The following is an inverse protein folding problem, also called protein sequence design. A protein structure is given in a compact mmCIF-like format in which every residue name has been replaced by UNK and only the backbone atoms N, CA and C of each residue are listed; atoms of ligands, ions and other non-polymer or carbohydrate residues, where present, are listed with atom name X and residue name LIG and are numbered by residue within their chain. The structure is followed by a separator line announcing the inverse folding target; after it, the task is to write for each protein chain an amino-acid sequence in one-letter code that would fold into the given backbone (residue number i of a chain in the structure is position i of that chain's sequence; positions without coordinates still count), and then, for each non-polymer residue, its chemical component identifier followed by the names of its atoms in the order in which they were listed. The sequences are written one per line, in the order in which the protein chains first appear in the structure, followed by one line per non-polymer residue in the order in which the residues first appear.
data_IF_994415281658
#
_entry.id   IF_994415281658
#
_cell.length_a   1.000
_cell.length_b   1.000
_cell.length_c   1.000
_cell.angle_alpha   90.00
_cell.angle_beta   90.00
_cell.angle_gamma   90.00
#
_symmetry.space_group_name_H-M   'P 1'
#
loop_
_entity.id
_entity.type
_entity.pdbx_description
1 polymer ?
#
# COMPACT_ATOMS: atom_id res chain seq x y z
N UNK A 1 19.61 4.08 -12.61
CA UNK A 1 18.41 4.05 -11.38
C UNK A 1 17.17 3.85 -12.60
N UNK A 2 16.91 2.23 -12.12
CA UNK A 2 15.53 2.28 -12.68
C UNK A 2 14.41 2.66 -11.66
N UNK A 3 13.54 4.15 -11.64
CA UNK A 3 12.74 4.35 -11.06
C UNK A 3 11.08 3.97 -11.33
N UNK A 4 11.49 2.72 -11.35
CA UNK A 4 9.62 1.48 -11.19
C UNK A 4 8.98 2.32 -9.87
N UNK A 5 8.35 3.31 -10.02
CA UNK A 5 7.46 3.62 -8.95
C UNK A 5 6.62 2.59 -8.95
N UNK A 6 7.07 1.81 -7.73
CA UNK A 6 6.14 0.60 -6.85
C UNK A 6 5.20 1.02 -5.95
N UNK A 7 3.96 1.43 -6.56
CA UNK A 7 2.75 2.13 -6.22
C UNK A 7 1.75 1.14 -6.66
N UNK A 8 1.41 1.00 -4.98
CA UNK A 8 0.37 -0.09 -4.56
C UNK A 8 -0.90 1.16 -4.58
N UNK A 9 -2.25 0.51 -5.20
CA UNK A 9 -3.50 1.31 -4.97
C UNK A 9 -3.99 0.57 -3.72
N UNK A 10 -4.38 0.85 -2.49
CA UNK A 10 -5.40 0.59 -1.29
C UNK A 10 -6.78 1.02 -1.29
N UNK A 11 -7.50 0.89 -2.09
CA UNK A 11 -9.11 1.38 -1.86
C UNK A 11 -9.64 1.23 -0.66
N UNK A 12 -10.19 1.97 -0.01
CA UNK A 12 -10.42 2.35 1.58
C UNK A 12 -11.96 2.21 1.25
N UNK A 13 -12.52 1.64 1.88
CA UNK A 13 -14.41 2.14 1.78
C UNK A 13 -14.63 3.11 2.67
N UNK A 14 -14.45 3.23 3.89
CA UNK A 14 -14.56 4.37 4.44
C UNK A 14 -14.42 5.77 3.72
N UNK A 15 -13.66 5.94 2.68
CA UNK A 15 -13.80 6.46 1.43
C UNK A 15 -14.44 6.72 0.51
N UNK A 16 -15.35 5.91 0.48
CA UNK A 16 -15.84 5.45 -1.32
C UNK A 16 -17.09 6.74 -1.21
N UNK A 17 -17.72 7.28 0.02
CA UNK A 17 -18.92 8.11 -0.44
C UNK A 17 -18.28 9.53 -0.91
N UNK A 18 -16.94 9.60 -0.55
CA UNK A 18 -15.75 10.71 -0.69
C UNK A 18 -16.02 10.64 -2.43
N UNK A 19 -15.48 9.48 -2.60
CA UNK A 19 -15.04 9.79 -4.44
C UNK A 19 -16.32 9.38 -5.17
N UNK A 20 -17.31 9.05 -5.03
CA UNK A 20 -18.20 9.18 -5.59
C UNK A 20 -19.32 10.36 -5.51
N UNK A 21 -18.70 11.37 -4.77
CA UNK A 21 -18.93 13.02 -4.33
C UNK A 21 -17.75 14.00 -6.00
N UNK A 22 -16.72 13.31 -6.16
CA UNK A 22 -15.09 13.93 -6.71
C UNK A 22 -15.69 14.26 -7.96
N UNK A 23 -15.86 15.16 -8.70
CA UNK A 23 -15.74 15.23 -10.06
C UNK A 23 -14.72 14.53 -10.69
N UNK A 24 -15.13 13.17 -11.47
CA UNK A 24 -13.95 12.74 -12.08
C UNK A 24 -13.18 13.13 -13.34
N UNK A 25 -13.99 14.50 -13.68
CA UNK A 25 -13.73 15.79 -15.06
C UNK A 25 -11.99 16.23 -14.59
N UNK A 26 -11.91 16.27 -13.21
CA UNK A 26 -10.69 16.90 -12.83
C UNK A 26 -9.53 16.18 -13.05
N UNK A 27 -9.46 14.76 -13.70
CA UNK A 27 -8.58 13.79 -14.10
C UNK A 27 -7.72 13.96 -15.16
N UNK A 28 -8.71 14.70 -16.28
CA UNK A 28 -8.02 15.24 -16.97
C UNK A 28 -7.57 16.73 -17.08
N UNK A 29 -7.54 17.36 -16.35
CA UNK A 29 -6.64 18.92 -16.39
C UNK A 29 -5.54 18.32 -15.47
N UNK A 30 -4.29 19.16 -16.06
CA UNK A 30 -2.89 18.89 -15.17
C UNK A 30 -2.85 18.94 -13.75
N UNK A 31 -3.65 20.41 -12.83
CA UNK A 31 -3.44 20.54 -11.56
C UNK A 31 -4.84 19.74 -11.04
N UNK A 32 -5.97 19.25 -11.31
CA UNK A 32 -7.00 18.71 -10.56
C UNK A 32 -6.54 17.33 -10.65
N UNK A 33 -5.48 16.25 -11.76
CA UNK A 33 -4.86 15.22 -11.82
C UNK A 33 -4.20 15.73 -10.41
N UNK A 34 -3.15 16.02 -9.91
CA UNK A 34 -1.82 16.49 -9.50
C UNK A 34 -2.55 16.32 -7.60
N UNK A 35 -3.75 17.12 -7.84
CA UNK A 35 -4.71 17.26 -6.34
C UNK A 35 -5.23 15.93 -5.80
N UNK A 36 -6.11 15.38 -6.99
CA UNK A 36 -6.57 14.11 -6.88
C UNK A 36 -5.70 12.98 -6.35
N UNK A 37 -4.60 13.08 -7.10
CA UNK A 37 -3.05 12.16 -6.52
C UNK A 37 -2.49 12.61 -5.16
N UNK A 38 -2.54 13.46 -4.94
CA UNK A 38 -2.23 14.43 -3.58
C UNK A 38 -3.13 13.88 -2.62
N UNK A 39 -4.46 13.99 -2.40
CA UNK A 39 -5.59 13.55 -1.58
C UNK A 39 -5.58 11.83 -1.61
N UNK A 40 -5.17 10.74 -2.32
CA UNK A 40 -4.85 9.38 -2.24
C UNK A 40 -3.36 9.49 -1.62
N UNK A 41 -2.34 9.86 -1.88
CA UNK A 41 -1.59 9.96 -1.06
C UNK A 41 -1.68 10.30 0.40
N UNK A 42 -2.42 11.19 0.81
CA UNK A 42 -2.66 11.51 1.86
C UNK A 42 -3.58 10.89 2.53
N UNK A 43 -4.72 10.01 2.43
CA UNK A 43 -5.83 9.31 2.01
C UNK A 43 -5.01 7.97 3.03
N UNK A 44 -3.43 7.98 2.15
CA UNK A 44 -3.11 6.14 2.39
C UNK A 44 -3.76 5.31 1.35
N UNK A 45 -4.30 5.65 0.15
CA UNK A 45 -4.84 4.70 -0.87
C UNK A 45 -3.69 4.93 -1.89
N UNK A 46 -2.68 5.60 -1.97
CA UNK A 46 -1.66 5.33 -2.55
C UNK A 46 -0.18 5.19 -1.55
N UNK A 47 0.15 4.46 -1.48
CA UNK A 47 1.41 3.65 -0.77
C UNK A 47 2.61 3.38 -1.58
N UNK A 48 3.87 3.45 -1.51
CA UNK A 48 4.83 3.17 -2.35
C UNK A 48 6.28 3.26 -1.34
N UNK A 49 7.54 3.48 -1.78
CA UNK A 49 9.15 3.60 -1.15
C UNK A 49 8.70 4.84 0.12
N UNK A 50 7.89 5.57 -0.74
CA UNK A 50 7.74 7.11 -0.15
C UNK A 50 6.91 6.78 1.50
N UNK A 51 6.40 5.73 1.40
CA UNK A 51 5.07 5.85 2.44
C UNK A 51 5.69 5.41 3.89
N UNK A 52 5.58 6.03 4.94
CA UNK A 52 6.06 6.05 6.75
C UNK A 52 5.25 4.43 6.99
N UNK A 53 4.43 3.70 6.45
CA UNK A 53 3.69 2.87 6.82
C UNK A 53 2.62 2.78 5.51
N UNK A 54 2.07 1.36 6.51
CA UNK A 54 0.34 0.91 5.85
C UNK A 54 -0.52 1.26 6.37
N UNK A 55 -1.76 1.66 6.16
CA UNK A 55 -2.99 1.55 6.57
C UNK A 55 -3.65 0.18 6.96
N UNK A 56 -3.88 -0.68 8.63
CA UNK A 56 -4.21 -1.80 8.87
C UNK A 56 -5.91 -1.50 8.70
N UNK A 57 -6.49 -3.12 8.89
CA UNK A 57 -7.88 -2.86 9.17
C UNK A 57 -8.69 -2.57 9.68
N UNK A 58 -8.07 -1.46 10.61
CA UNK A 58 -8.74 -0.69 11.88
C UNK A 58 -8.54 0.63 11.39
N UNK A 59 -7.68 0.89 10.25
CA UNK A 59 -7.61 2.19 9.80
C UNK A 59 -6.55 2.88 10.69
N UNK A 60 -5.59 2.42 11.38
CA UNK A 60 -4.66 2.81 11.77
C UNK A 60 -3.39 2.76 11.41
N UNK A 61 -2.27 3.38 11.01
CA UNK A 61 -1.19 3.14 10.00
C UNK A 61 -0.08 1.88 11.15
N UNK A 62 0.04 1.21 10.33
CA UNK A 62 1.12 -0.17 10.85
C UNK A 62 2.58 0.41 10.14
N UNK A 63 3.56 -0.17 11.02
CA UNK A 63 5.08 0.19 10.75
C UNK A 63 5.80 -1.43 10.57
N UNK A 64 6.22 -1.86 9.52
CA UNK A 64 7.40 -2.62 9.55
C UNK A 64 7.91 -2.74 11.04
N UNK A 65 7.84 -3.94 11.53
CA UNK A 65 8.97 -4.13 12.39
C UNK A 65 10.50 -4.13 12.28
N UNK A 66 11.17 -3.59 12.84
CA UNK A 66 12.55 -3.75 13.09
C UNK A 66 13.23 -4.18 14.00
N UNK A 67 13.53 -5.81 14.15
CA UNK A 67 14.33 -6.33 14.99
C UNK A 67 16.02 -5.57 14.87
N UNK A 68 16.06 -4.76 16.08
CA UNK A 68 17.61 -4.81 16.24
C UNK A 68 18.17 -5.52 16.55
N UNK A 69 19.53 -6.63 15.78
CA UNK A 69 20.50 -7.40 16.04
C UNK A 69 21.73 -6.89 16.44
N UNK A 70 22.21 -6.81 17.77
CA UNK A 70 23.92 -6.34 17.69
C UNK A 70 24.77 -7.90 17.75
N UNK A 71 25.38 -8.11 16.56
CA UNK A 71 26.34 -8.47 16.73
C UNK A 71 27.97 -8.51 16.87
N UNK A 72 28.03 -9.16 18.07
CA UNK A 72 29.43 -8.92 18.40
C UNK A 72 30.27 -9.32 17.93
N UNK A 73 30.84 -9.08 17.46
CA UNK A 73 31.85 -9.51 16.72
C UNK A 73 33.18 -9.38 17.87
N UNK A 74 33.50 -10.65 18.34
CA UNK A 74 34.77 -10.54 19.51
C UNK A 74 36.51 -10.46 18.66
N UNK A 75 36.65 -9.69 18.09
CA UNK A 75 37.79 -9.56 17.26
C UNK A 75 38.78 -9.91 19.10
N UNK A 76 38.96 -10.97 18.95
CA UNK A 76 40.37 -11.01 19.76
C UNK A 76 41.54 -10.59 18.78
N UNK A 77 41.96 -9.33 18.55
CA UNK A 77 43.60 -8.56 18.56
C UNK A 77 43.64 -7.05 18.46
N UNK A 78 43.81 -6.30 19.29
CA UNK A 78 43.97 -4.68 19.85
C UNK A 78 42.95 -4.26 20.10
N UNK A 79 43.04 -3.49 21.05
CA UNK A 79 43.10 -1.92 21.57
C UNK A 79 42.26 -1.06 20.24
N UNK A 80 41.30 -1.17 20.49
CA UNK A 80 40.86 0.60 20.34
C UNK A 80 38.76 0.46 19.63
N UNK A 81 37.96 1.18 20.08
CA UNK A 81 36.78 0.98 19.45
C UNK A 81 36.25 0.32 19.44
N UNK A 82 34.87 -0.37 19.93
CA UNK A 82 33.99 -1.09 19.94
C UNK A 82 32.74 -0.51 18.87
N UNK A 83 33.14 -0.84 17.75
CA UNK A 83 32.20 -0.45 16.90
C UNK A 83 30.96 -1.33 16.61
N UNK A 84 30.41 -1.37 17.62
CA UNK A 84 28.70 -1.65 17.51
C UNK A 84 28.10 -1.52 15.64
N UNK A 85 28.21 -3.06 14.79
CA UNK A 85 27.29 -2.94 13.89
C UNK A 85 26.02 -3.46 14.19
N UNK A 86 25.17 -2.15 14.09
CA UNK A 86 23.74 -2.31 14.12
C UNK A 86 23.41 -2.78 13.06
N UNK A 87 22.86 -4.34 13.15
CA UNK A 87 21.87 -5.08 11.81
C UNK A 87 20.86 -5.14 11.98
N UNK A 88 19.95 -4.02 11.47
CA UNK A 88 18.70 -3.96 11.73
C UNK A 88 17.93 -4.66 10.75
N UNK A 89 17.05 -6.07 10.85
CA UNK A 89 16.54 -6.89 10.32
C UNK A 89 15.46 -6.30 10.63
N UNK A 90 13.93 -6.53 9.47
CA UNK A 90 12.86 -6.61 9.55
C UNK A 90 12.22 -7.40 9.69
N UNK A 91 11.41 -7.21 10.84
CA UNK A 91 10.69 -8.80 11.54
C UNK A 91 9.78 -9.52 10.29
N UNK A 92 9.48 -9.00 9.47
CA UNK A 92 8.61 -9.77 8.51
C UNK A 92 6.92 -8.58 8.92
N UNK A 93 6.92 -8.05 9.90
CA UNK A 93 5.72 -7.97 10.66
C UNK A 93 5.38 -6.77 10.46
N UNK A 94 4.02 -5.87 10.44
CA UNK A 94 3.07 -4.55 11.10
C UNK A 94 2.72 -4.43 12.16
N UNK A 95 3.62 -3.72 12.62
CA UNK A 95 2.96 -2.99 13.97
C UNK A 95 2.07 -1.73 14.21
N UNK A 96 0.98 -1.57 14.69
CA UNK A 96 0.12 0.03 14.90
C UNK A 96 0.56 0.67 15.97
N UNK A 97 1.32 0.19 17.09
CA UNK A 97 1.94 0.52 18.23
C UNK A 97 0.73 1.29 19.35
N UNK A 98 -0.55 0.35 19.12
CA UNK A 98 -1.71 0.68 19.52
C UNK A 98 -1.79 -0.20 20.62
N UNK A 99 -2.35 0.77 21.83
CA UNK A 99 -2.93 -0.41 23.22
C UNK A 99 -4.05 -0.78 23.33
N UNK A 100 -3.83 -1.77 22.06
CA UNK A 100 -5.16 -2.74 21.85
C UNK A 100 -5.10 -4.13 22.35
N UNK A 101 -3.97 -4.24 23.05
CA UNK A 101 -4.30 -6.11 23.53
C UNK A 101 -4.57 -6.11 24.66
N UNK A 102 -5.06 -7.28 24.75
CA UNK A 102 -5.47 -7.74 26.16
C UNK A 102 -4.67 -9.15 26.91
N UNK A 103 -3.81 -9.32 25.93
CA UNK A 103 -3.15 -10.57 26.44
C UNK A 103 -2.14 -10.65 27.82
N UNK A 104 -2.27 -11.24 28.13
CA UNK A 104 -1.08 -11.54 29.54
C UNK A 104 0.06 -12.16 28.82
N UNK A 105 0.65 -11.98 27.52
CA UNK A 105 2.12 -12.49 27.32
C UNK A 105 2.38 -11.46 27.03
N UNK A 106 1.89 -10.21 27.15
CA UNK A 106 2.59 -8.93 26.18
C UNK A 106 2.44 -7.51 27.41
N UNK A 107 2.87 -6.33 26.88
CA UNK A 107 2.45 -4.96 28.06
C UNK A 107 1.08 -4.44 27.32
N UNK A 108 0.16 -5.38 25.98
CA UNK A 108 -0.96 -4.64 26.16
C UNK A 108 -0.40 -4.07 24.27
N UNK A 109 0.87 -3.54 24.50
CA UNK A 109 0.85 -2.39 23.00
C UNK A 109 0.99 -3.31 21.95
N UNK A 110 0.97 -3.01 20.69
CA UNK A 110 0.82 -3.97 19.36
C UNK A 110 2.56 -3.22 18.97
N UNK A 111 3.37 -4.47 19.20
CA UNK A 111 5.16 -3.64 18.52
C UNK A 111 5.58 -4.91 18.76
N UNK A 112 7.04 -4.63 18.13
CA UNK A 112 7.54 -5.96 17.71
C UNK A 112 8.58 -6.31 18.99
N UNK A 113 9.03 -5.70 19.71
CA UNK A 113 10.26 -5.74 21.19
C UNK A 113 9.35 -6.52 22.40
N UNK A 114 8.04 -6.23 23.06
CA UNK A 114 7.56 -6.34 24.03
C UNK A 114 5.54 -6.65 23.83
N UNK A 115 5.28 -6.66 22.65
CA UNK A 115 4.08 -6.56 21.87
C UNK A 115 3.68 -7.74 21.33
N UNK A 116 2.27 -8.20 21.10
CA UNK A 116 1.94 -8.71 20.07
C UNK A 116 1.50 -8.39 18.83
N UNK A 117 1.49 -8.96 17.79
CA UNK A 117 0.94 -8.60 16.26
C UNK A 117 -0.62 -8.72 16.72
N UNK A 118 -1.09 -7.38 16.74
CA UNK A 118 -2.52 -7.35 16.57
C UNK A 118 -3.31 -7.61 15.50
N UNK A 119 -4.64 -8.22 15.79
CA UNK A 119 -5.33 -9.17 14.86
C UNK A 119 -5.65 -7.97 13.35
N UNK A 120 -5.86 -6.86 13.33
CA UNK A 120 -6.16 -5.81 12.24
C UNK A 120 -4.54 -5.88 11.53
N UNK A 121 -3.55 -5.89 11.97
CA UNK A 121 -1.98 -5.85 11.63
C UNK A 121 -1.68 -7.09 11.09
N UNK A 122 -2.11 -8.21 11.87
CA UNK A 122 -1.83 -10.08 11.50
C UNK A 122 -2.37 -9.85 9.87
N UNK A 123 -4.05 -9.10 9.51
CA UNK A 123 -4.61 -9.20 8.57
C UNK A 123 -3.34 -8.58 7.25
N UNK A 124 -2.99 -7.62 7.86
CA UNK A 124 -2.15 -6.60 6.85
C UNK A 124 -0.81 -7.24 6.77
N UNK A 125 -0.70 -8.22 7.11
CA UNK A 125 0.82 -9.16 7.13
C UNK A 125 0.48 -10.15 6.54
N UNK A 126 -0.88 -10.86 6.39
CA UNK A 126 -1.43 -11.70 5.40
C UNK A 126 -1.86 -11.15 3.90
N UNK A 127 -2.21 -10.08 4.11
CA UNK A 127 -2.13 -9.49 2.43
C UNK A 127 -0.35 -8.98 1.65
N UNK A 128 0.01 -8.85 2.65
CA UNK A 128 1.41 -8.21 2.08
C UNK A 128 2.62 -9.43 1.49
N UNK A 129 1.94 -10.76 2.60
CA UNK A 129 2.87 -11.74 2.34
C UNK A 129 2.46 -12.31 0.65
N UNK A 130 0.60 -12.76 0.59
CA UNK A 130 0.43 -13.13 -0.77
C UNK A 130 0.32 -11.98 -1.76
N UNK A 131 0.60 -10.49 -1.52
CA UNK A 131 1.60 -9.64 -2.70
C UNK A 131 3.22 -10.09 -2.94
N UNK A 132 3.77 -10.33 -1.59
CA UNK A 132 5.07 -10.77 -2.31
C UNK A 132 5.45 -11.64 -2.61
N UNK A 133 4.59 -13.00 -2.69
CA UNK A 133 4.97 -14.56 -3.24
C UNK A 133 4.47 -14.21 -4.90
N UNK A 134 3.98 -13.20 -5.38
CA UNK A 134 4.40 -13.09 -6.67
C UNK A 134 5.02 -12.30 -7.43
N UNK A 135 5.95 -11.51 -6.54
CA UNK A 135 6.79 -10.53 -7.22
C UNK A 135 8.33 -11.16 -7.48
N UNK A 136 8.81 -12.46 -6.93
CA UNK A 136 9.88 -13.10 -6.41
C UNK A 136 10.01 -14.70 -7.06
N UNK A 137 10.35 -14.16 -8.43
CA UNK A 137 10.42 -15.09 -9.42
C UNK A 137 12.64 -14.33 -9.37
N UNK A 138 13.39 -15.09 -8.85
CA UNK A 138 15.02 -14.91 -9.01
C UNK A 138 15.44 -15.25 -10.11
N UNK A 139 14.77 -14.89 -11.29
CA UNK A 139 15.31 -15.34 -12.57
C UNK A 139 17.23 -14.86 -13.09
N UNK A 140 17.85 -15.79 -13.27
CA UNK A 140 19.30 -15.91 -13.54
C UNK A 140 19.19 -14.64 -14.59
N UNK A 141 20.28 -13.67 -14.30
CA UNK A 141 20.64 -12.74 -15.33
C UNK A 141 21.41 -13.18 -16.89
N UNK A 142 21.50 -12.87 -17.74
CA UNK A 142 22.08 -12.89 -18.90
C UNK A 142 23.68 -12.45 -18.43
N UNK A 143 24.37 -11.44 -17.53
CA UNK A 143 25.09 -11.73 -16.69
C UNK A 143 26.23 -13.01 -16.08
N UNK A 144 24.86 -13.15 -15.16
CA UNK A 144 25.06 -14.31 -14.35
C UNK A 144 25.67 -15.66 -15.20
N UNK A 145 24.94 -16.03 -16.51
CA UNK A 145 25.36 -16.93 -16.48
C UNK A 145 26.88 -16.90 -17.56
N UNK A 146 26.63 -15.72 -18.39
CA UNK A 146 27.80 -15.38 -18.85
C UNK A 146 29.20 -15.65 -18.10
N UNK A 147 29.01 -14.90 -16.96
CA UNK A 147 30.09 -15.11 -15.56
C UNK A 147 30.24 -16.73 -15.07
N UNK A 148 29.19 -17.29 -15.55
CA UNK A 148 28.97 -18.61 -15.03
C UNK A 148 29.85 -19.43 -15.72
N UNK A 149 30.50 -19.09 -17.30
CA UNK A 149 31.52 -19.54 -18.43
C UNK A 149 32.78 -18.99 -18.42
N UNK A 150 33.17 -17.91 -17.44
CA UNK A 150 34.77 -17.43 -17.13
C UNK A 150 35.03 -18.50 -16.67
N UNK A 151 36.38 -18.78 -17.20
CA UNK A 151 37.46 -19.96 -16.90
C UNK A 151 36.54 -21.33 -16.39
N UNK A 152 34.99 -21.70 -17.46
CA UNK A 152 34.35 -22.64 -16.90
C UNK A 152 34.39 -23.24 -18.73
N UNK A 153 33.82 -24.34 -18.85
CA UNK A 153 33.76 -24.83 -20.44
C UNK A 153 33.18 -24.09 -21.49
N UNK A 154 33.63 -24.49 -22.48
CA UNK A 154 33.20 -23.81 -23.21
C UNK A 154 31.23 -24.00 -23.53
N UNK A 155 30.77 -22.89 -23.99
CA UNK A 155 29.28 -23.10 -24.00
C UNK A 155 28.72 -23.70 -25.06
N UNK A 156 27.70 -24.26 -25.24
CA UNK A 156 27.00 -24.99 -26.41
C UNK A 156 26.18 -24.01 -27.11
N UNK A 157 26.28 -24.15 -28.41
CA UNK A 157 25.40 -23.82 -29.13
C UNK A 157 23.52 -23.45 -28.29
N UNK A 158 22.95 -24.39 -27.91
CA UNK A 158 22.26 -24.56 -26.87
C UNK A 158 22.25 -23.41 -25.69
N UNK A 159 23.49 -23.25 -25.06
CA UNK A 159 23.46 -22.49 -23.97
C UNK A 159 23.55 -21.23 -24.53
N UNK A 160 24.38 -20.67 -25.77
CA UNK A 160 24.31 -19.24 -26.36
C UNK A 160 23.10 -19.00 -26.85
N UNK A 161 22.11 -20.06 -27.30
CA UNK A 161 20.89 -19.58 -27.93
C UNK A 161 20.01 -19.23 -26.89
N UNK A 162 20.21 -19.87 -25.42
CA UNK A 162 19.40 -19.53 -24.44
C UNK A 162 19.43 -18.06 -24.15
N UNK A 163 21.57 -17.82 -23.91
CA UNK A 163 21.47 -16.40 -23.22
C UNK A 163 21.39 -15.29 -24.65
N UNK A 164 21.06 -15.77 -25.76
CA UNK A 164 20.31 -14.39 -26.52
C UNK A 164 19.32 -14.44 -26.44
N UNK A 165 18.61 -15.19 -26.35
CA UNK A 165 17.11 -15.25 -25.77
C UNK A 165 16.51 -14.61 -24.45
N UNK A 166 17.35 -14.43 -23.58
CA UNK A 166 17.50 -13.88 -22.22
C UNK A 166 17.75 -12.28 -22.15
N UNK A 167 18.94 -12.12 -23.16
CA UNK A 167 19.60 -10.76 -23.19
C UNK A 167 18.69 -9.58 -23.91
N UNK A 168 17.57 -10.49 -25.38
CA UNK A 168 16.87 -9.87 -26.12
C UNK A 168 15.50 -9.80 -25.06
N UNK A 169 15.33 -10.30 -23.76
CA UNK A 169 14.22 -10.35 -22.83
C UNK A 169 14.60 -9.09 -21.82
N UNK A 170 15.98 -9.26 -21.32
CA UNK A 170 16.19 -8.08 -20.68
C UNK A 170 16.15 -6.55 -21.45
N UNK A 171 16.83 -6.44 -22.60
CA UNK A 171 16.70 -5.14 -23.27
C UNK A 171 15.28 -4.91 -23.41
N UNK A 172 14.25 -6.06 -23.86
CA UNK A 172 12.96 -5.35 -24.29
C UNK A 172 12.68 -5.31 -22.44
N UNK A 173 12.62 -5.34 -21.82
CA UNK A 173 12.43 -5.10 -20.16
C UNK A 173 12.34 -3.70 -20.08
N UNK A 174 13.92 -3.75 -20.43
CA UNK A 174 14.30 -1.84 -20.14
C UNK A 174 14.10 -1.40 -21.33
N UNK A 175 13.71 -1.24 -22.37
CA UNK A 175 13.02 -0.35 -23.27
C UNK A 175 11.45 -0.33 -22.57
N UNK A 176 10.42 -0.98 -22.00
CA UNK A 176 9.67 -1.13 -21.34
C UNK A 176 9.19 -0.03 -20.25
N UNK A 177 10.96 -0.55 -19.55
CA UNK A 177 11.11 0.69 -18.10
C UNK A 177 10.93 2.21 -18.13
N UNK A 178 11.96 2.37 -19.60
CA UNK A 178 12.49 3.81 -20.42
C UNK A 178 11.12 3.97 -20.63
N UNK A 179 10.43 4.00 -21.41
CA UNK A 179 8.87 4.37 -22.00
C UNK A 179 7.87 4.46 -21.14
N UNK A 180 7.79 3.27 -19.84
CA UNK A 180 6.78 3.85 -18.82
C UNK A 180 7.52 4.91 -17.80
N UNK A 181 8.79 5.87 -18.09
CA UNK A 181 9.42 6.49 -17.32
C UNK A 181 9.30 7.84 -17.76
N UNK A 182 8.78 7.80 -19.07
CA UNK A 182 8.22 9.25 -19.46
C UNK A 182 7.07 9.94 -18.77
N UNK A 183 6.88 11.35 -18.81
CA UNK A 183 6.15 11.83 -18.06
C UNK A 183 4.46 12.32 -18.67
N UNK A 184 4.61 11.69 -20.21
CA UNK A 184 2.78 11.20 -20.81
C UNK A 184 2.29 9.80 -20.21
N UNK A 185 3.31 8.75 -20.13
CA UNK A 185 3.13 7.47 -19.82
C UNK A 185 3.11 7.37 -18.13
N UNK A 186 3.86 8.26 -17.55
CA UNK A 186 3.24 8.47 -15.72
C UNK A 186 2.20 9.15 -15.51
N UNK A 187 2.05 10.20 -16.22
CA UNK A 187 0.82 10.83 -16.41
C UNK A 187 -0.42 10.08 -16.72
N UNK A 188 -0.19 9.21 -17.64
CA UNK A 188 -1.34 8.34 -17.69
C UNK A 188 -1.71 7.24 -16.87
N UNK A 189 -0.80 7.06 -16.71
CA UNK A 189 -0.55 6.06 -15.49
C UNK A 189 -1.79 6.16 -14.16
N UNK A 190 -0.72 7.73 -13.46
CA UNK A 190 -1.61 8.10 -12.91
C UNK A 190 -3.60 8.77 -12.75
N UNK A 191 -3.80 9.23 -14.40
CA UNK A 191 -5.29 9.40 -14.31
C UNK A 191 -6.02 7.70 -14.67
N UNK A 192 -5.25 6.53 -14.72
CA UNK A 192 -5.64 5.06 -14.56
C UNK A 192 -5.91 4.76 -13.34
N UNK A 193 -4.89 5.50 -12.24
CA UNK A 193 -5.06 4.88 -10.72
C UNK A 193 -6.58 5.98 -10.35
N UNK A 194 -6.22 7.02 -10.33
CA UNK A 194 -7.58 7.66 -10.31
C UNK A 194 -8.86 7.13 -10.57
N UNK A 195 -9.11 6.89 -11.62
CA UNK A 195 -10.49 6.17 -12.52
C UNK A 195 -10.51 5.09 -11.76
N UNK A 196 -9.34 3.84 -11.63
CA UNK A 196 -9.25 2.88 -11.28
C UNK A 196 -9.89 2.81 -9.49
N UNK A 197 -9.90 3.97 -8.87
CA UNK A 197 -10.06 4.30 -7.45
C UNK A 197 -11.22 4.28 -7.31
N UNK A 198 -11.92 5.57 -8.45
CA UNK A 198 -13.54 5.78 -8.34
C UNK A 198 -14.40 4.68 -8.81
N UNK A 199 -13.99 4.11 -10.22
CA UNK A 199 -14.64 2.77 -10.20
C UNK A 199 -14.78 1.51 -8.94
N UNK A 200 -13.67 1.78 -8.16
CA UNK A 200 -13.81 0.70 -7.06
C UNK A 200 -15.12 1.37 -6.22
N UNK A 201 -14.95 2.60 -5.74
CA UNK A 201 -16.13 3.03 -4.93
C UNK A 201 -17.32 2.65 -5.55
N UNK A 202 -17.70 2.79 -6.61
CA UNK A 202 -19.21 3.00 -7.77
C UNK A 202 -19.09 1.17 -7.70
N UNK A 203 -18.26 0.24 -7.98
CA UNK A 203 -18.87 -1.00 -8.13
C UNK A 203 -18.79 -1.48 -6.74
N UNK A 204 -18.95 -0.96 -5.22
CA UNK A 204 -19.39 -1.09 -3.83
C UNK A 204 -20.38 -0.23 -3.76
N UNK A 205 -20.68 0.57 -4.60
CA UNK A 205 -22.06 0.83 -4.34
C UNK A 205 -22.93 0.63 -4.67
N UNK A 206 -24.16 -0.09 -3.81
CA UNK A 206 -25.35 -1.07 -4.07
C UNK A 206 -26.24 0.49 -4.04
N UNK A 207 -26.54 0.91 -4.93
CA UNK A 207 -27.67 1.89 -4.58
C UNK A 207 -29.30 1.30 -3.62
N UNK A 208 -28.66 1.72 -2.27
CA UNK A 208 -29.81 1.68 -1.23
C UNK A 208 -31.49 2.45 -1.64
N UNK A 209 -32.37 2.05 -2.01
CA UNK A 209 -33.69 2.23 -2.35
C UNK A 209 -33.78 3.48 -1.72
N UNK A 210 -32.96 4.85 -1.33
CA UNK A 210 -34.43 6.06 -0.98
C UNK A 210 -35.73 5.57 -0.17
N UNK A 211 -35.10 4.95 0.96
CA UNK A 211 -36.74 5.29 1.72
C UNK A 211 -36.87 6.41 1.65
N UNK A 212 -38.08 6.92 1.06
CA UNK A 212 -38.84 8.31 1.23
C UNK A 212 -38.79 8.92 2.57
N UNK A 213 -38.15 9.69 3.11
CA UNK A 213 -39.16 10.14 4.44
C UNK A 213 -39.95 11.14 3.39
N UNK A 214 -41.14 10.77 3.14
CA UNK A 214 -42.31 11.75 3.51
C UNK A 214 -42.67 11.93 4.82
N UNK A 215 -42.70 12.53 5.04
CA UNK A 215 -43.72 13.45 6.10
C UNK A 215 -44.99 12.61 6.13
N UNK A 216 -45.01 12.52 7.63
CA UNK A 216 -46.21 11.80 8.01
C UNK A 216 -47.18 13.14 8.53
N UNK A 217 -47.92 13.37 7.64
CA UNK A 217 -49.09 14.34 7.81
C UNK A 217 -49.77 14.37 9.39
N UNK A 218 -49.95 14.57 10.42
CA UNK A 218 -50.79 14.69 11.22
C UNK A 218 -52.34 14.88 10.93
N UNK A 219 -52.97 14.07 11.83
CA UNK A 219 -54.22 14.85 11.31
C UNK A 219 -54.68 15.55 11.87
N UNK A 220 -55.49 17.03 11.83
CA UNK A 220 -56.42 17.90 12.22
C UNK A 220 -57.34 16.78 13.01
N UNK A 221 -57.67 17.40 14.79
CA UNK A 221 -58.13 17.41 15.36
C UNK A 221 -58.54 18.51 16.67
N UNK A 222 -59.76 19.44 15.94
CA UNK A 222 -60.89 19.93 17.02
C UNK A 222 -60.32 21.31 17.50
N UNK A 223 -60.81 22.35 17.06
CA UNK A 223 -61.21 23.73 17.90
C UNK A 223 -62.54 23.11 18.76
N UNK A 224 -62.30 23.55 19.99
CA UNK A 224 -63.39 24.15 20.71
C UNK A 224 -63.28 23.79 22.18
N UNK A 225 -62.60 25.12 22.59
CA UNK A 225 -63.07 25.73 24.31
C UNK A 225 -62.49 27.18 24.36
N UNK A 226 -63.63 28.13 24.31
CA UNK A 226 -64.43 28.74 25.70
C UNK A 226 -63.19 30.24 25.73
N UNK A 227 -63.16 31.60 25.30
CA UNK A 227 -63.23 32.35 25.63
C UNK A 227 -63.46 32.77 26.90
N UNK A 228 -62.72 33.49 28.12
CA UNK A 228 -63.68 33.95 29.39
C UNK A 228 -63.34 35.47 29.39
N UNK A 229 -63.80 35.81 30.31
CA UNK A 229 -63.84 37.74 30.75
C UNK A 229 -64.29 38.73 29.58
N UNK A 230 -65.09 39.49 29.88
CA UNK A 230 -66.48 40.36 31.16
C UNK A 230 -66.82 41.14 30.73
N UNK A 231 -67.98 41.81 31.21
CA UNK A 231 -68.34 41.80 32.11
C UNK A 231 -69.79 41.63 32.52
#
# INVERSE_FOLDING_TARGET
MSIQFDITMRPEIRLDAKWLKTDLKRLLYRDGLAELWNEMVRDGEIVGSFSDGLVNAAGVIARKGLSNFTLIIHTSYIHIDTDYILFQRESGHYYCNMGVLTCPCCNGICGPQNGCNCGPCQKLDEEEAARTNVSVEKRKSAEQIMDSWLWGSQPSICDLTTCINLLIKEQRKLCYEVANSTLSATRLRQRLVVARRYFTALSRHKPQETKDVSTTSKPTAKLQKMYNNQP
#
